data_IF_901167582950
#
_entry.id   IF_901167582950
#
_cell.length_a   1.000
_cell.length_b   1.000
_cell.length_c   1.000
_cell.angle_alpha   90.00
_cell.angle_beta   90.00
_cell.angle_gamma   90.00
#
_symmetry.space_group_name_H-M   'P 1'
#
loop_
_entity.id
_entity.type
_entity.pdbx_description
1 polymer ?
#
# COMPACT_ATOMS: atom_id res chain seq x y z
N UNK A 1 -21.59 -12.77 16.73
CA UNK A 1 -20.41 -13.07 17.29
C UNK A 1 -21.15 -14.07 17.79
N UNK A 2 -19.95 -15.40 17.56
CA UNK A 2 -20.20 -17.10 18.52
C UNK A 2 -19.14 -16.69 19.59
N UNK A 3 -18.13 -16.28 19.23
CA UNK A 3 -17.15 -15.59 20.07
C UNK A 3 -16.58 -14.39 20.58
N UNK A 4 -16.00 -13.58 21.76
CA UNK A 4 -15.59 -12.47 21.69
C UNK A 4 -14.06 -12.05 20.85
N UNK A 5 -13.87 -12.87 19.78
CA UNK A 5 -12.80 -12.31 18.97
C UNK A 5 -13.16 -12.40 17.19
N UNK A 6 -12.77 -11.34 16.90
CA UNK A 6 -12.52 -11.01 15.41
C UNK A 6 -11.39 -10.65 14.96
N UNK A 7 -11.06 -11.08 13.60
CA UNK A 7 -9.77 -10.71 12.76
C UNK A 7 -10.79 -9.40 12.02
N UNK A 8 -10.28 -8.26 12.25
CA UNK A 8 -10.62 -7.30 11.85
C UNK A 8 -10.30 -6.71 10.26
N UNK A 9 -9.06 -7.18 9.90
CA UNK A 9 -7.79 -6.52 9.18
C UNK A 9 -7.07 -7.16 9.18
N UNK A 10 -6.04 -6.89 8.19
CA UNK A 10 -4.68 -7.37 8.15
C UNK A 10 -3.43 -6.27 7.23
N UNK A 11 -2.53 -6.44 8.67
CA UNK A 11 -1.58 -5.12 7.80
C UNK A 11 -0.56 -5.63 7.43
N UNK A 12 0.15 -5.22 6.21
CA UNK A 12 1.11 -5.51 4.92
C UNK A 12 1.77 -4.17 5.41
N UNK A 13 3.22 -4.53 4.94
CA UNK A 13 4.57 -3.68 5.06
C UNK A 13 5.11 -3.68 3.87
N UNK A 14 5.11 -2.39 3.27
CA UNK A 14 5.47 -2.25 1.44
C UNK A 14 6.82 -1.79 1.58
N UNK A 15 7.26 -1.00 2.55
CA UNK A 15 8.66 -0.14 2.60
C UNK A 15 8.81 0.14 4.06
N UNK A 16 10.19 0.41 3.94
CA UNK A 16 10.63 1.29 5.33
C UNK A 16 10.21 2.95 5.97
N UNK A 17 11.18 3.32 6.09
CA UNK A 17 11.20 4.66 6.95
C UNK A 17 12.29 5.29 6.38
N UNK A 18 11.54 6.74 5.88
CA UNK A 18 12.07 7.54 5.29
C UNK A 18 13.73 8.35 6.21
N UNK A 19 12.84 8.33 7.67
CA UNK A 19 14.11 8.58 9.13
C UNK A 19 15.74 7.69 8.68
N UNK A 20 15.48 6.50 8.71
CA UNK A 20 16.77 5.68 8.32
C UNK A 20 16.62 4.93 6.95
N UNK A 21 16.15 5.86 5.94
CA UNK A 21 16.35 5.99 4.34
C UNK A 21 16.01 4.35 3.97
N UNK A 22 15.35 3.67 4.53
CA UNK A 22 14.49 2.47 3.81
C UNK A 22 12.99 2.29 3.60
N UNK A 23 12.72 3.76 3.04
CA UNK A 23 11.23 4.41 2.46
C UNK A 23 11.57 4.00 1.34
N UNK A 24 10.70 3.25 0.23
CA UNK A 24 11.28 3.25 -0.90
C UNK A 24 10.64 4.51 -2.18
N UNK A 25 11.51 5.35 -2.52
CA UNK A 25 11.64 6.76 -2.70
C UNK A 25 11.66 6.59 -4.49
N UNK A 26 11.17 6.92 -5.50
CA UNK A 26 11.24 7.18 -6.64
C UNK A 26 12.43 7.90 -7.32
N UNK A 27 13.11 8.74 -6.40
CA UNK A 27 14.47 9.61 -6.91
C UNK A 27 15.04 9.47 -5.79
N UNK A 28 16.69 9.30 -5.95
CA UNK A 28 17.74 9.36 -4.90
C UNK A 28 17.46 9.67 -3.54
N UNK A 29 17.98 9.54 -2.53
CA UNK A 29 18.43 9.94 -1.21
C UNK A 29 19.42 10.93 -1.75
N UNK A 30 19.07 12.15 -0.93
CA UNK A 30 20.01 13.47 -0.69
C UNK A 30 21.28 12.82 0.13
N UNK A 31 20.97 12.08 0.91
CA UNK A 31 22.42 12.07 1.94
C UNK A 31 21.85 10.61 1.53
N UNK A 32 22.91 9.73 0.99
CA UNK A 32 22.79 8.26 0.72
C UNK A 32 23.38 7.18 2.09
N UNK A 33 23.30 6.41 2.82
CA UNK A 33 23.63 5.48 3.58
C UNK A 33 24.96 4.91 3.45
N UNK A 34 26.02 5.12 4.12
CA UNK A 34 27.36 4.52 3.88
C UNK A 34 27.63 2.78 3.21
N UNK A 35 27.87 3.24 2.15
CA UNK A 35 28.11 1.66 1.52
C UNK A 35 27.25 1.43 0.53
N UNK A 36 26.16 2.50 0.10
CA UNK A 36 25.31 2.18 -0.69
C UNK A 36 25.66 3.45 -2.09
N UNK A 37 24.80 3.10 -3.42
CA UNK A 37 25.22 3.55 -4.61
C UNK A 37 24.88 5.05 -4.27
N UNK A 38 25.02 5.87 -5.15
CA UNK A 38 24.78 7.36 -5.38
C UNK A 38 22.90 7.37 -5.43
N UNK A 39 22.74 6.53 -6.50
CA UNK A 39 21.36 6.29 -6.99
C UNK A 39 20.45 5.93 -5.96
N UNK A 40 20.76 5.60 -4.51
CA UNK A 40 19.96 4.89 -3.47
C UNK A 40 18.47 5.60 -3.57
N UNK A 41 17.86 4.78 -3.74
CA UNK A 41 15.96 5.12 -3.57
C UNK A 41 15.81 4.41 -2.10
N UNK A 42 16.41 3.34 -1.26
CA UNK A 42 15.54 2.59 -0.69
C UNK A 42 15.50 1.39 -1.34
N UNK A 43 14.01 0.54 -0.45
CA UNK A 43 14.10 -0.62 -1.39
C UNK A 43 12.07 -1.32 -0.90
N UNK A 44 11.47 -2.37 -1.36
CA UNK A 44 10.32 -2.52 -1.00
C UNK A 44 10.57 -3.63 -0.20
N UNK A 45 10.07 -4.15 0.69
CA UNK A 45 9.79 -4.94 1.54
C UNK A 45 9.67 -6.70 0.95
N UNK A 46 9.25 -6.73 0.14
CA UNK A 46 8.80 -7.94 -0.87
C UNK A 46 10.00 -8.38 -2.45
N UNK A 47 9.98 -9.08 -2.50
CA UNK A 47 10.25 -9.76 -3.60
C UNK A 47 9.42 -10.06 -5.36
N UNK A 48 8.66 -10.17 -5.07
CA UNK A 48 7.28 -10.19 -6.09
C UNK A 48 6.28 -10.05 -5.69
N UNK A 49 5.92 -8.96 -6.40
CA UNK A 49 4.14 -7.90 -6.54
C UNK A 49 2.98 -9.43 -6.47
N UNK A 50 3.03 -10.26 -7.39
CA UNK A 50 2.38 -11.15 -7.28
C UNK A 50 1.71 -11.83 -6.39
N UNK A 51 2.70 -11.65 -5.01
CA UNK A 51 2.43 -12.55 -3.75
C UNK A 51 1.78 -11.45 -2.96
N UNK A 52 1.92 -10.43 -3.39
CA UNK A 52 1.48 -9.37 -2.44
C UNK A 52 -0.42 -9.01 -3.13
N UNK A 53 -0.03 -9.19 -4.02
CA UNK A 53 -1.88 -9.22 -4.90
C UNK A 53 -2.59 -10.32 -4.49
N UNK A 54 -1.96 -11.71 -4.29
CA UNK A 54 -2.67 -12.65 -3.85
C UNK A 54 -2.98 -12.44 -2.74
N UNK A 55 -2.60 -12.16 -1.75
CA UNK A 55 -2.28 -11.62 -0.30
C UNK A 55 -3.73 -10.34 -0.17
N UNK A 56 -3.50 -10.01 -0.91
CA UNK A 56 -4.48 -8.51 -1.19
C UNK A 56 -6.32 -9.19 -1.28
N UNK A 57 -6.08 -9.88 -2.33
CA UNK A 57 -7.03 -10.92 -2.49
C UNK A 57 -7.88 -11.83 -1.66
N UNK A 58 -6.99 -12.36 -1.05
CA UNK A 58 -7.67 -13.30 0.09
C UNK A 58 -7.95 -12.44 1.39
N UNK A 59 -7.63 -10.97 1.44
CA UNK A 59 -8.32 -10.15 1.90
C UNK A 59 -9.04 -9.84 2.01
N UNK A 60 -9.43 -9.48 0.57
CA UNK A 60 -10.98 -8.86 -0.20
C UNK A 60 -12.47 -9.86 0.35
N UNK A 61 -11.44 -10.94 -0.26
CA UNK A 61 -12.50 -12.56 -0.26
C UNK A 61 -13.09 -12.77 1.55
N UNK A 62 -12.05 -12.28 1.96
CA UNK A 62 -12.55 -12.57 3.67
C UNK A 62 -12.98 -11.24 3.77
N UNK A 63 -13.21 -9.93 3.15
CA UNK A 63 -13.93 -8.90 3.86
C UNK A 63 -12.98 -8.49 4.68
N UNK A 64 -11.60 -8.70 4.92
CA UNK A 64 -10.54 -7.60 6.05
C UNK A 64 -10.47 -6.48 5.45
N UNK A 65 -9.93 -5.90 6.32
CA UNK A 65 -9.56 -4.39 6.47
C UNK A 65 -8.28 -4.66 5.89
N UNK A 66 -7.42 -3.96 4.54
CA UNK A 66 -6.17 -4.06 4.14
C UNK A 66 -5.85 -2.57 5.04
N UNK A 67 -4.62 -2.60 6.05
CA UNK A 67 -3.83 -1.89 6.33
C UNK A 67 -2.75 -2.13 5.49
N UNK A 68 -2.22 -1.08 4.44
CA UNK A 68 -0.98 -0.92 3.89
C UNK A 68 -0.13 0.53 4.09
N UNK A 69 1.05 -0.31 4.65
CA UNK A 69 2.14 0.74 5.10
C UNK A 69 2.64 0.84 4.05
N UNK A 70 3.09 2.24 3.53
CA UNK A 70 3.73 2.86 2.50
C UNK A 70 4.40 4.10 2.87
N UNK A 71 5.42 4.51 3.21
CA UNK A 71 6.22 5.63 3.12
C UNK A 71 6.76 6.22 1.86
N UNK A 72 7.37 5.65 0.96
CA UNK A 72 7.95 6.50 0.14
C UNK A 72 7.06 5.77 -1.09
N UNK A 73 7.26 7.38 -1.81
CA UNK A 73 6.12 7.48 -2.91
C UNK A 73 6.25 6.25 -3.93
N UNK A 74 7.59 5.77 -4.37
CA UNK A 74 7.30 4.55 -5.12
C UNK A 74 6.65 3.60 -4.34
N UNK A 75 7.06 2.93 -3.68
CA UNK A 75 6.04 2.01 -2.70
C UNK A 75 4.74 2.43 -2.90
N UNK A 76 4.14 3.36 -2.54
CA UNK A 76 2.55 4.11 -2.54
C UNK A 76 1.89 3.71 -3.94
N UNK A 77 3.02 4.24 -5.51
CA UNK A 77 2.76 4.20 -6.93
C UNK A 77 2.21 2.29 -7.18
N UNK A 78 3.00 1.74 -6.72
CA UNK A 78 2.91 -0.53 -6.31
C UNK A 78 1.83 -0.45 -5.89
N UNK A 79 1.84 0.18 -4.73
CA UNK A 79 0.97 -0.70 -3.28
C UNK A 79 -0.42 -0.26 -4.57
N UNK A 80 -1.18 1.44 -4.80
CA UNK A 80 -2.31 1.55 -5.65
C UNK A 80 -2.35 0.76 -6.89
N UNK A 81 -1.31 -0.05 -7.51
CA UNK A 81 -1.42 -0.71 -8.96
C UNK A 81 -1.77 -2.06 -8.40
N UNK A 82 -0.51 -2.59 -7.20
CA UNK A 82 -1.40 -4.05 -6.59
C UNK A 82 -2.60 -3.86 -6.31
N UNK A 83 -3.55 -2.90 -5.45
CA UNK A 83 -4.68 -2.79 -4.78
C UNK A 83 -5.73 -3.16 -5.52
N UNK A 84 -5.60 -2.01 -6.98
CA UNK A 84 -6.40 -1.70 -8.34
C UNK A 84 -5.99 -2.95 -8.76
N UNK A 85 -5.05 -4.16 -9.26
CA UNK A 85 -5.29 -5.47 -9.65
C UNK A 85 -6.19 -6.31 -8.65
N UNK A 86 -5.86 -6.18 -7.91
CA UNK A 86 -6.11 -7.54 -6.68
C UNK A 86 -8.05 -6.79 -6.49
N UNK A 87 -8.47 -5.91 -6.68
CA UNK A 87 -9.73 -5.62 -6.71
C UNK A 87 -11.03 -5.99 -8.10
N UNK A 88 -9.98 -5.53 -9.13
CA UNK A 88 -10.43 -5.86 -10.23
C UNK A 88 -10.56 -7.20 -10.61
N UNK A 89 -9.87 -7.86 -9.98
CA UNK A 89 -9.59 -9.36 -10.01
C UNK A 89 -10.32 -10.40 -9.44
N UNK A 90 -10.66 -10.26 -7.70
CA UNK A 90 -11.59 -10.54 -7.40
C UNK A 90 -13.22 -9.62 -7.46
N UNK A 91 -13.36 -8.63 -8.21
CA UNK A 91 -14.62 -8.14 -8.63
C UNK A 91 -14.83 -7.19 -6.98
N UNK A 92 -14.44 -6.64 -6.54
CA UNK A 92 -14.73 -6.12 -5.41
C UNK A 92 -15.71 -4.98 -5.97
N UNK A 93 -17.03 -5.16 -5.31
CA UNK A 93 -17.95 -4.27 -5.06
C UNK A 93 -18.34 -3.40 -3.76
N UNK A 94 -17.52 -4.01 -2.47
CA UNK A 94 -17.99 -3.25 -1.41
C UNK A 94 -16.73 -2.80 -0.90
N UNK A 95 -17.01 -1.90 -0.47
CA UNK A 95 -15.66 -0.72 0.09
C UNK A 95 -15.43 -1.27 1.67
N UNK A 96 -14.27 -2.16 1.73
CA UNK A 96 -13.51 -2.62 2.66
C UNK A 96 -12.62 -1.16 3.27
N UNK A 97 -12.68 -0.17 3.17
CA UNK A 97 -11.91 0.97 4.12
C UNK A 97 -10.82 0.66 4.06
N UNK A 98 -9.67 0.31 2.91
CA UNK A 98 -8.68 0.04 3.10
C UNK A 98 -8.03 1.41 3.36
N UNK A 99 -6.61 1.54 4.23
CA UNK A 99 -5.89 2.08 5.28
C UNK A 99 -4.52 2.50 4.56
N UNK A 100 -3.97 3.32 3.50
CA UNK A 100 -2.54 3.48 3.19
C UNK A 100 -1.99 4.52 4.65
N UNK A 101 -1.51 3.42 5.48
CA UNK A 101 -0.38 3.84 6.95
C UNK A 101 0.71 4.53 6.42
N UNK A 102 1.05 5.81 6.87
CA UNK A 102 1.94 6.88 6.80
C UNK A 102 1.86 7.60 5.85
N UNK A 103 1.93 6.96 4.81
CA UNK A 103 2.01 7.78 3.33
C UNK A 103 2.67 9.22 3.21
N UNK A 104 4.13 9.06 3.65
CA UNK A 104 4.96 10.27 4.13
C UNK A 104 5.60 10.73 3.08
N UNK A 105 5.25 10.82 2.06
CA UNK A 105 5.62 11.14 0.82
C UNK A 105 4.90 11.07 -0.54
N UNK A 106 3.73 11.07 0.19
CA UNK A 106 2.73 10.97 -0.94
C UNK A 106 2.35 12.05 -1.93
N UNK A 107 2.36 12.00 -2.98
CA UNK A 107 2.43 13.30 -4.17
C UNK A 107 0.73 13.69 -4.59
N UNK A 108 0.44 14.36 -5.25
CA UNK A 108 -0.74 15.13 -5.51
C UNK A 108 -1.04 14.22 -6.12
N UNK A 109 -0.71 13.63 -7.36
CA UNK A 109 -0.80 12.89 -8.03
C UNK A 109 -1.40 11.35 -7.87
N UNK A 110 -1.21 11.25 -6.80
CA UNK A 110 -1.15 9.90 -6.33
C UNK A 110 -2.64 10.11 -5.20
N UNK A 111 -2.19 10.95 -4.58
CA UNK A 111 -4.14 11.25 -4.04
C UNK A 111 -5.28 11.47 -5.34
N UNK A 112 -4.78 12.12 -6.04
CA UNK A 112 -6.16 12.18 -7.13
C UNK A 112 -6.14 10.58 -8.05
N UNK A 113 -5.02 9.63 -7.87
CA UNK A 113 -5.29 8.32 -8.29
C UNK A 113 -5.99 7.48 -6.88
N UNK A 114 -5.72 8.25 -6.04
CA UNK A 114 -6.98 7.26 -4.74
C UNK A 114 -7.97 7.46 -4.97
N UNK A 115 -8.20 9.09 -5.20
CA UNK A 115 -9.76 9.93 -5.24
C UNK A 115 -10.17 8.96 -6.37
N UNK A 116 -9.89 8.94 -7.39
CA UNK A 116 -10.45 8.06 -8.37
C UNK A 116 -10.74 6.60 -8.51
N UNK A 117 -9.59 5.76 -7.78
CA UNK A 117 -10.11 4.50 -7.70
C UNK A 117 -11.97 4.32 -6.55
N UNK A 118 -11.86 5.63 -5.73
CA UNK A 118 -13.01 5.75 -4.78
C UNK A 118 -14.20 5.82 -5.77
N UNK A 119 -13.84 5.76 -6.81
CA UNK A 119 -15.09 6.38 -7.97
C UNK A 119 -14.95 5.24 -8.79
N UNK A 120 -14.08 4.33 -9.20
CA UNK A 120 -14.34 3.27 -10.45
C UNK A 120 -14.48 2.04 -9.21
N UNK A 121 -14.58 1.79 -7.60
CA UNK A 121 -15.03 1.07 -7.00
C UNK A 121 -16.14 1.48 -6.02
N UNK A 122 -16.89 1.24 -6.60
CA UNK A 122 -18.74 2.41 -6.03
C UNK A 122 -18.45 1.98 -4.33
N UNK A 123 -18.01 3.25 -3.74
CA UNK A 123 -18.26 3.09 -2.11
C UNK A 123 -16.61 2.76 -1.51
N UNK A 124 -15.57 2.71 -2.10
CA UNK A 124 -14.18 2.36 -1.72
C UNK A 124 -13.58 3.60 -1.65
N UNK A 125 -12.84 3.76 -0.56
CA UNK A 125 -12.22 5.16 -0.15
C UNK A 125 -10.90 4.44 1.00
N UNK A 126 -9.79 5.00 -0.10
CA UNK A 126 -8.49 4.48 0.24
C UNK A 126 -8.15 5.43 1.78
N UNK A 127 -8.34 5.20 3.14
CA UNK A 127 -7.52 6.41 3.77
C UNK A 127 -6.44 6.56 4.10
N UNK A 128 -6.39 8.04 4.25
CA UNK A 128 -4.73 8.10 4.73
C UNK A 128 -4.82 8.15 6.48
N UNK A 129 -3.70 7.02 7.15
CA UNK A 129 -3.98 7.28 8.43
C UNK A 129 -2.17 6.71 8.65
#
# INVERSE_FOLDING_TARGET
>A
YRTHFKISGAKVILDGSPQIRTAWMSKPYYQVPPGEAPDYCGYPTFENEDGIVELFKECMKNRWQLQMQCNGDAAIDRCLAMYERAAQEVGLTEDLRPVLIHAQTIREDQMDRIQALGKLLPRSCILLG
#
